data_IF_204927393772
#
_entry.id   IF_204927393772
#
_cell.length_a   1.000
_cell.length_b   1.000
_cell.length_c   1.000
_cell.angle_alpha   90.00
_cell.angle_beta   90.00
_cell.angle_gamma   90.00
#
_symmetry.space_group_name_H-M   'P 1'
#
loop_
_entity.id
_entity.type
_entity.pdbx_description
1 polymer ?
#
# COMPACT_ATOMS: atom_id res chain seq x y z
N UNK A 1 24.28 -10.82 13.29
CA UNK A 1 24.42 -9.83 13.47
C UNK A 1 23.13 -9.29 12.66
N UNK A 2 21.91 -8.84 13.02
CA UNK A 2 21.30 -7.96 12.31
C UNK A 2 21.76 -7.23 11.85
N UNK A 3 21.52 -6.70 10.29
CA UNK A 3 21.68 -5.48 9.23
C UNK A 3 20.45 -4.76 10.10
N UNK A 4 21.10 -3.08 10.63
CA UNK A 4 20.45 -2.07 10.75
C UNK A 4 19.75 -2.19 9.92
N UNK A 5 18.11 -1.79 10.16
CA UNK A 5 17.40 -1.56 9.07
C UNK A 5 16.71 -0.09 9.03
N UNK A 6 16.86 0.22 8.03
CA UNK A 6 16.11 1.41 7.73
C UNK A 6 14.87 2.05 8.24
N UNK A 7 14.77 2.62 9.26
CA UNK A 7 13.48 3.36 9.86
C UNK A 7 12.44 3.53 9.06
N UNK A 8 12.59 4.17 7.79
CA UNK A 8 11.74 3.55 6.72
C UNK A 8 11.23 2.91 6.49
N UNK A 9 12.03 1.62 6.06
CA UNK A 9 11.38 0.85 5.86
C UNK A 9 10.53 0.08 6.92
N UNK A 10 10.52 -0.18 8.53
CA UNK A 10 10.15 -0.46 8.91
C UNK A 10 8.40 0.24 9.19
N UNK A 11 8.50 1.19 8.98
CA UNK A 11 7.38 2.41 8.88
C UNK A 11 6.59 1.93 7.59
N UNK A 12 6.95 1.85 6.61
CA UNK A 12 6.48 1.45 5.52
C UNK A 12 6.05 0.29 5.84
N UNK A 13 6.68 -0.83 5.91
CA UNK A 13 6.17 -2.03 6.25
C UNK A 13 5.12 -2.40 7.48
N UNK A 14 4.78 -1.58 8.32
CA UNK A 14 4.04 -1.14 9.65
C UNK A 14 2.64 -0.60 8.88
N UNK A 15 2.94 0.06 8.23
CA UNK A 15 1.63 1.23 7.24
C UNK A 15 1.07 0.00 6.46
N UNK A 16 1.86 -0.72 5.76
CA UNK A 16 0.91 -1.64 4.94
C UNK A 16 0.39 -2.69 5.66
N UNK A 17 0.76 -3.31 6.99
CA UNK A 17 0.47 -4.30 7.63
C UNK A 17 -1.30 -3.88 8.47
N UNK A 18 -0.93 -2.18 8.86
CA UNK A 18 -1.98 -1.95 9.90
C UNK A 18 -2.59 -1.09 8.66
N UNK A 19 -3.00 -1.19 7.29
CA UNK A 19 -3.71 -0.66 6.02
C UNK A 19 -4.84 -1.82 5.98
N UNK A 20 -3.64 -2.95 5.48
CA UNK A 20 -4.68 -3.85 4.79
C UNK A 20 -4.91 -4.86 6.39
N UNK A 21 -4.94 -5.09 7.14
CA UNK A 21 -5.75 -5.40 8.47
C UNK A 21 -6.98 -4.49 8.35
N UNK A 22 -6.65 -3.09 8.69
CA UNK A 22 -7.84 -2.42 8.92
C UNK A 22 -8.90 -2.85 7.99
N UNK A 23 -8.25 -2.95 6.59
CA UNK A 23 -8.58 -2.51 5.44
C UNK A 23 -9.98 -4.08 5.13
N UNK A 24 -9.34 -4.99 5.66
CA UNK A 24 -9.59 -6.51 5.58
C UNK A 24 -11.03 -6.90 6.66
N UNK A 25 -10.63 -6.02 7.86
CA UNK A 25 -11.73 -6.31 8.72
C UNK A 25 -13.23 -5.28 8.35
N UNK A 26 -12.66 -4.36 7.62
CA UNK A 26 -13.91 -3.48 7.44
C UNK A 26 -14.83 -3.83 6.31
N UNK A 27 -13.90 -4.41 5.09
CA UNK A 27 -14.46 -5.15 3.85
C UNK A 27 -15.19 -6.28 4.54
N UNK A 28 -14.50 -7.22 5.24
CA UNK A 28 -15.53 -8.57 6.00
C UNK A 28 -16.77 -8.29 6.41
N UNK A 29 -16.70 -6.44 7.88
CA UNK A 29 -17.77 -6.15 8.38
C UNK A 29 -18.55 -5.46 6.97
N UNK A 30 -18.12 -5.05 6.10
CA UNK A 30 -19.43 -4.86 4.92
C UNK A 30 -20.17 -5.68 4.45
N UNK A 31 -19.15 -6.99 4.25
CA UNK A 31 -20.05 -7.87 3.48
C UNK A 31 -20.59 -9.04 4.53
N UNK A 32 -20.56 -8.98 6.04
CA UNK A 32 -22.08 -9.37 6.81
C UNK A 32 -23.14 -8.37 7.01
N UNK A 33 -22.62 -7.20 7.08
CA UNK A 33 -24.11 -5.78 7.04
C UNK A 33 -24.83 -5.85 6.28
N UNK A 34 -24.08 -5.22 4.72
CA UNK A 34 -24.64 -5.28 3.85
C UNK A 34 -25.18 -6.07 2.47
N UNK A 35 -24.65 -7.75 2.85
CA UNK A 35 -24.83 -8.31 2.21
C UNK A 35 -24.42 -8.26 0.70
N UNK A 36 -22.92 -7.57 0.20
CA UNK A 36 -22.57 -7.55 -0.74
C UNK A 36 -20.87 -7.72 -0.26
N UNK A 37 -21.04 -8.96 -1.44
CA UNK A 37 -19.38 -9.52 -1.13
C UNK A 37 -18.52 -8.86 -2.42
N UNK A 38 -17.46 -7.96 -1.98
CA UNK A 38 -16.90 -7.54 -3.04
C UNK A 38 -15.26 -8.45 -2.96
N UNK A 39 -14.81 -9.63 -3.20
CA UNK A 39 -14.05 -9.82 -3.33
C UNK A 39 -12.47 -9.39 -3.62
N UNK A 40 -12.95 -8.62 -5.03
CA UNK A 40 -12.01 -7.69 -5.43
C UNK A 40 -11.18 -7.32 -4.05
N UNK A 41 -12.31 -6.19 -3.19
CA UNK A 41 -11.67 -5.41 -2.46
C UNK A 41 -10.54 -6.28 -1.14
N UNK A 42 -11.24 -7.69 -1.03
CA UNK A 42 -10.88 -8.44 0.38
C UNK A 42 -9.35 -8.84 -0.25
N UNK A 43 -9.44 -9.16 -1.51
CA UNK A 43 -7.85 -10.03 -2.34
C UNK A 43 -7.18 -8.63 -2.09
N UNK A 44 -7.55 -7.19 -2.51
CA UNK A 44 -6.64 -6.06 -2.81
C UNK A 44 -5.94 -6.10 -1.23
N UNK A 45 -7.14 -6.05 0.36
CA UNK A 45 -6.46 -5.82 1.38
C UNK A 45 -5.37 -7.01 1.54
N UNK A 46 -6.02 -7.99 1.63
CA UNK A 46 -5.16 -9.32 1.46
C UNK A 46 -3.38 -9.42 1.10
N UNK A 47 -3.76 -8.80 -0.12
CA UNK A 47 -1.73 -8.57 -1.16
C UNK A 47 -1.47 -7.55 -0.38
N UNK A 48 -2.07 -6.48 0.08
CA UNK A 48 -1.41 -5.24 1.08
C UNK A 48 -0.77 -5.66 2.39
N UNK A 49 -1.15 -6.32 2.83
CA UNK A 49 -1.20 -7.23 4.13
C UNK A 49 0.60 -7.99 4.03
N UNK A 50 0.28 -8.79 2.94
CA UNK A 50 1.40 -9.80 2.45
C UNK A 50 2.54 -8.69 2.06
N UNK A 51 2.10 -8.39 1.15
CA UNK A 51 3.20 -6.77 0.89
C UNK A 51 4.14 -6.25 1.69
N UNK A 52 3.48 -5.50 3.19
CA UNK A 52 4.18 -5.22 4.44
C UNK A 52 4.52 -6.33 4.84
N UNK A 53 4.10 -7.31 5.06
CA UNK A 53 5.20 -8.47 5.88
C UNK A 53 6.58 -9.16 4.81
N UNK A 54 6.30 -8.84 3.56
CA UNK A 54 7.21 -9.18 2.81
C UNK A 54 8.47 -7.94 2.41
N UNK A 55 7.87 -6.88 2.79
CA UNK A 55 8.90 -5.95 3.06
C UNK A 55 9.71 -6.06 4.26
N UNK A 56 9.24 -5.96 5.18
CA UNK A 56 9.55 -6.44 6.65
C UNK A 56 11.04 -7.98 6.59
N UNK A 57 10.32 -8.44 5.63
CA UNK A 57 11.69 -9.61 5.17
C UNK A 57 12.30 -9.21 4.25
N UNK A 58 12.21 -8.14 3.91
CA UNK A 58 13.50 -7.11 2.96
C UNK A 58 13.24 -7.88 1.35
N UNK A 59 12.36 -8.47 1.09
CA UNK A 59 12.17 -9.38 -0.61
C UNK A 59 12.06 -7.97 -1.30
N UNK A 60 12.92 -8.00 -2.14
CA UNK A 60 13.13 -7.06 -3.25
C UNK A 60 12.01 -7.22 -4.32
N UNK A 61 11.51 -8.39 -4.39
CA UNK A 61 10.27 -8.54 -5.37
C UNK A 61 9.54 -7.51 -5.08
N UNK A 62 8.99 -7.89 -3.70
CA UNK A 62 7.73 -7.23 -2.36
C UNK A 62 8.03 -6.00 -2.95
N UNK A 63 8.84 -5.06 -2.81
CA UNK A 63 9.24 -4.14 -3.05
C UNK A 63 9.15 -3.38 -4.35
N UNK A 64 8.90 -3.93 -5.41
CA UNK A 64 9.05 -3.99 -6.86
C UNK A 64 7.82 -4.03 -7.10
N UNK A 65 6.95 -5.04 -6.62
CA UNK A 65 5.38 -4.81 -6.57
C UNK A 65 4.63 -3.92 -5.53
N UNK A 66 5.29 -2.97 -4.90
CA UNK A 66 4.41 -2.27 -4.21
C UNK A 66 5.18 -0.92 -4.59
N UNK A 67 5.94 -0.77 -5.33
CA UNK A 67 6.35 0.45 -6.34
C UNK A 67 5.72 0.45 -7.55
N UNK A 68 5.36 -0.67 -8.20
CA UNK A 68 3.97 -0.89 -9.23
C UNK A 68 2.66 -0.63 -8.73
N UNK A 69 2.31 -0.76 -7.95
CA UNK A 69 1.53 -0.67 -6.92
C UNK A 69 0.76 0.47 -6.60
N UNK A 70 1.80 1.59 -6.00
CA UNK A 70 1.87 2.64 -5.55
C UNK A 70 1.96 3.37 -7.05
N UNK A 71 2.33 3.32 -8.59
CA UNK A 71 2.49 4.13 -9.42
C UNK A 71 0.71 3.67 -9.92
N UNK A 72 -0.11 2.63 -9.75
CA UNK A 72 -1.08 2.16 -10.51
C UNK A 72 -2.21 3.18 -9.72
N UNK A 73 -2.09 3.26 -8.41
CA UNK A 73 -3.11 3.97 -7.09
C UNK A 73 -3.27 5.41 -7.89
N UNK A 74 -1.83 5.91 -8.12
CA UNK A 74 -1.56 7.27 -8.00
C UNK A 74 -2.19 7.48 -9.61
N UNK A 75 -2.19 6.88 -10.48
CA UNK A 75 -2.53 6.55 -11.75
C UNK A 75 -4.41 7.12 -11.74
N UNK A 76 -4.61 5.74 -11.49
CA UNK A 76 -6.12 5.96 -11.10
C UNK A 76 -6.80 6.84 -10.39
N UNK A 77 -5.84 7.75 -9.14
CA UNK A 77 -6.10 8.78 -8.46
C UNK A 77 -6.07 10.08 -9.33
N UNK A 78 -5.14 10.20 -10.07
CA UNK A 78 -5.35 11.63 -11.13
C UNK A 78 -6.75 11.46 -11.86
N UNK A 79 -6.58 10.09 -12.85
CA UNK A 79 -7.61 10.37 -13.55
C UNK A 79 -9.41 10.38 -12.70
N UNK A 80 -9.31 9.99 -12.02
CA UNK A 80 -10.56 10.44 -10.65
C UNK A 80 -10.62 12.11 -10.52
N UNK A 81 -9.71 12.29 -10.05
CA UNK A 81 -9.34 14.20 -10.62
C UNK A 81 -9.86 14.92 -11.38
N UNK A 82 -9.45 14.22 -12.72
CA UNK A 82 -9.09 15.11 -13.85
C UNK A 82 -10.84 14.67 -14.47
N UNK A 83 -11.25 13.26 -14.53
CA UNK A 83 -12.77 13.43 -14.89
C UNK A 83 -13.47 13.91 -13.99
N UNK A 84 -13.89 14.62 -12.60
CA UNK A 84 -14.60 15.60 -11.76
C UNK A 84 -15.36 14.65 -11.24
N UNK A 85 -15.24 13.30 -10.92
CA UNK A 85 -16.50 12.52 -10.95
C UNK A 85 -16.66 12.51 -9.64
N UNK A 86 -15.80 12.93 -8.52
CA UNK A 86 -15.45 12.76 -6.75
C UNK A 86 -14.89 13.92 -6.62
N UNK A 87 -15.30 14.53 -5.47
CA UNK A 87 -14.61 15.42 -4.73
C UNK A 87 -13.08 15.14 -4.47
N UNK A 88 -12.33 16.38 -4.31
CA UNK A 88 -10.75 16.31 -5.08
C UNK A 88 -10.38 15.77 -4.06
N UNK A 89 -10.67 16.04 -2.66
CA UNK A 89 -10.06 15.46 -1.10
C UNK A 89 -9.89 14.48 -1.27
N UNK A 90 -10.70 13.08 -1.62
CA UNK A 90 -11.10 11.63 -1.30
C UNK A 90 -9.69 11.01 -2.54
N UNK A 91 -9.36 11.27 -3.94
CA UNK A 91 -8.26 10.80 -4.36
C UNK A 91 -6.83 11.67 -4.17
N UNK A 92 -7.32 12.89 -3.75
CA UNK A 92 -5.83 13.31 -2.94
C UNK A 92 -5.73 12.85 -1.62
N UNK A 93 -6.26 12.71 -0.58
CA UNK A 93 -6.24 11.58 0.63
C UNK A 93 -5.55 10.48 0.69
N UNK A 94 -5.50 9.87 -1.11
CA UNK A 94 -5.08 8.67 -1.27
C UNK A 94 -4.18 8.51 -2.11
N UNK A 95 -3.84 9.98 -2.84
CA UNK A 95 -2.56 9.32 -3.97
C UNK A 95 -1.39 10.35 -2.71
N UNK A 96 -1.63 11.05 -1.80
CA UNK A 96 -0.39 11.35 -0.83
C UNK A 96 0.73 10.48 0.00
N UNK A 97 -0.22 9.24 0.23
CA UNK A 97 1.04 8.33 1.26
C UNK A 97 1.22 7.42 -0.13
N UNK A 98 0.68 7.27 -0.76
CA UNK A 98 1.50 6.20 -1.68
C UNK A 98 2.46 7.20 -2.74
N UNK A 99 2.64 8.71 -2.42
CA UNK A 99 4.21 9.51 -3.18
C UNK A 99 4.96 9.27 -2.11
N UNK A 100 4.77 9.16 -0.99
CA UNK A 100 5.90 9.21 0.39
C UNK A 100 6.28 7.55 0.43
N UNK A 101 5.26 6.41 -0.05
CA UNK A 101 5.84 5.45 -0.03
C UNK A 101 6.63 5.04 -1.12
N UNK A 102 6.51 5.84 -2.78
CA UNK A 102 7.13 5.75 -3.28
C UNK A 102 8.73 5.87 -3.32
N UNK A 103 8.62 7.36 -2.66
CA UNK A 103 9.98 8.25 -2.98
C UNK A 103 11.04 7.48 -1.35
N UNK A 104 10.13 6.66 -0.28
CA UNK A 104 11.41 6.08 0.77
C UNK A 104 11.38 4.77 0.11
N UNK A 105 11.07 3.97 -1.11
CA UNK A 105 11.02 2.31 -1.14
C UNK A 105 12.56 3.05 -2.56
N UNK A 106 12.57 3.76 -3.15
CA UNK A 106 13.31 4.15 -4.55
C UNK A 106 14.48 4.78 -4.05
N UNK A 107 14.48 4.77 -2.53
CA UNK A 107 15.55 5.97 -2.15
C UNK A 107 17.07 4.55 -2.08
N UNK A 108 17.92 4.81 -2.52
CA UNK A 108 19.54 4.21 -2.72
C UNK A 108 20.04 3.44 -1.13
N UNK A 109 19.87 4.41 -0.03
CA UNK A 109 20.08 3.34 1.05
C UNK A 109 18.84 2.38 1.76
N UNK A 110 17.88 2.33 1.09
CA UNK A 110 16.73 1.73 1.57
C UNK A 110 16.73 0.27 0.54
N UNK A 111 17.04 0.59 -1.07
CA UNK A 111 17.13 -0.13 -1.83
C UNK A 111 18.33 -1.14 -2.22
N UNK A 112 19.29 -0.57 -1.34
CA UNK A 112 20.44 -1.55 -0.66
C UNK A 112 20.20 -2.62 0.17
N UNK A 113 19.34 -2.30 0.77
CA UNK A 113 18.98 -3.35 1.62
C UNK A 113 17.63 -4.53 1.61
N UNK A 114 17.79 -4.60 0.65
CA UNK A 114 16.90 -5.10 -0.59
C UNK A 114 17.52 -6.68 -1.00
N UNK A 115 19.13 -6.32 -1.36
CA UNK A 115 19.77 -7.06 -1.98
C UNK A 115 19.84 -8.47 -1.75
#
# INVERSE_FOLDING_TARGET
>A
MGKKRAKGVTFISIFYLCTGILLFYFFLYIAITQRTFNFVHLAFATVATILGYFILKLKNWARVIAIMWTIITIFIGLLLIITEKINPIIPVTRTIPHLIIMYYLTRPKVKEQFK
#
